data_IF_120681335894
#
_entry.id   IF_120681335894
#
_cell.length_a   1.000
_cell.length_b   1.000
_cell.length_c   1.000
_cell.angle_alpha   90.00
_cell.angle_beta   90.00
_cell.angle_gamma   90.00
#
_symmetry.space_group_name_H-M   'P 1'
#
loop_
_entity.id
_entity.type
_entity.pdbx_description
1 polymer ?
#
# COMPACT_ATOMS: atom_id res chain seq x y z
N UNK A 1 -27.12 -1.51 -4.08
CA UNK A 1 -25.36 -1.50 -3.33
C UNK A 1 -26.04 -1.04 -1.82
N UNK A 2 -25.03 -1.91 -0.75
CA UNK A 2 -24.97 -1.50 0.56
C UNK A 2 -24.07 -0.97 0.55
N UNK A 3 -23.74 -0.25 1.67
CA UNK A 3 -22.74 -0.09 2.64
C UNK A 3 -21.65 -0.99 3.95
N UNK A 4 -22.77 -2.22 4.21
CA UNK A 4 -22.40 -3.49 4.40
C UNK A 4 -20.99 -3.57 4.24
N UNK A 5 -19.90 -4.07 4.87
CA UNK A 5 -18.42 -4.26 4.54
C UNK A 5 -18.70 -5.99 4.53
N UNK A 6 -17.87 -7.02 4.16
CA UNK A 6 -17.42 -8.00 4.48
C UNK A 6 -16.32 -8.11 5.64
N UNK A 7 -16.71 -8.79 6.66
CA UNK A 7 -15.63 -8.65 7.95
C UNK A 7 -14.66 -10.06 7.97
N UNK A 8 -13.45 -10.21 8.09
CA UNK A 8 -12.49 -11.19 8.21
C UNK A 8 -11.84 -10.93 8.87
N UNK A 9 -11.48 -12.08 9.84
CA UNK A 9 -10.33 -11.90 11.08
C UNK A 9 -9.55 -13.14 10.42
N UNK A 10 -8.37 -12.98 10.64
CA UNK A 10 -7.61 -13.34 10.08
C UNK A 10 -5.86 -13.88 11.39
N UNK A 11 -6.23 -14.35 12.22
CA UNK A 11 -4.28 -15.06 13.40
C UNK A 11 -3.31 -15.15 12.92
N UNK A 12 -2.43 -13.94 13.01
CA UNK A 12 -1.02 -14.06 12.09
C UNK A 12 -0.09 -14.71 12.64
N UNK A 13 0.15 -15.73 11.68
CA UNK A 13 0.92 -16.61 11.85
C UNK A 13 2.74 -16.42 11.51
N UNK A 14 3.55 -16.92 11.54
CA UNK A 14 5.13 -16.04 11.81
C UNK A 14 5.33 -16.68 10.19
N UNK A 15 4.97 -16.90 9.24
CA UNK A 15 5.10 -17.01 8.13
C UNK A 15 4.53 -16.10 7.01
N UNK A 16 2.84 -15.04 7.66
CA UNK A 16 2.55 -14.47 6.87
C UNK A 16 3.83 -12.87 7.14
N UNK A 17 4.34 -12.52 6.36
CA UNK A 17 5.44 -11.60 5.78
C UNK A 17 5.08 -10.18 5.55
N UNK A 18 3.77 -9.61 4.86
CA UNK A 18 3.42 -8.67 4.80
C UNK A 18 1.84 -8.89 4.16
N UNK A 19 1.20 -7.99 4.14
CA UNK A 19 -0.25 -7.24 3.59
C UNK A 19 -0.24 -6.11 2.18
N UNK A 20 -1.06 -6.61 1.40
CA UNK A 20 -1.05 -5.66 0.36
C UNK A 20 -2.79 -5.30 0.38
N UNK A 21 -2.94 -3.75 0.65
CA UNK A 21 -3.99 -3.06 0.09
C UNK A 21 -3.84 -2.17 -0.74
N UNK A 22 -4.80 -2.60 -1.77
CA UNK A 22 -4.77 -1.43 -3.09
C UNK A 22 -6.19 -1.73 -3.95
N UNK A 23 -6.57 -0.25 -4.40
CA UNK A 23 -7.82 -0.49 -5.56
C UNK A 23 -7.54 -1.28 -6.40
N UNK A 24 -8.93 -1.03 -6.76
CA UNK A 24 -8.77 -1.84 -7.88
C UNK A 24 -7.91 -1.53 -9.45
N UNK A 25 -7.91 -0.36 -9.72
CA UNK A 25 -6.72 0.02 -10.43
C UNK A 25 -5.77 -0.77 -10.64
N UNK A 26 -4.86 -1.10 -9.16
CA UNK A 26 -4.28 -2.36 -9.32
C UNK A 26 -4.32 -3.71 -9.45
N UNK A 27 -5.63 -3.89 -9.74
CA UNK A 27 -5.73 -5.88 -9.54
C UNK A 27 -6.39 -5.84 -10.81
N UNK A 28 -6.74 -5.00 -11.35
CA UNK A 28 -7.06 -5.06 -12.80
C UNK A 28 -5.75 -5.16 -13.89
N UNK A 29 -4.99 -5.02 -13.31
CA UNK A 29 -2.98 -5.09 -13.64
C UNK A 29 -2.51 -6.10 -13.71
N UNK A 30 -2.21 -6.33 -12.62
CA UNK A 30 -1.82 -7.08 -11.94
C UNK A 30 -2.57 -8.44 -11.58
N UNK A 31 -2.12 -9.83 -10.95
CA UNK A 31 -2.52 -10.79 -10.24
C UNK A 31 -1.77 -10.83 -9.01
N UNK A 32 -2.41 -11.38 -8.15
CA UNK A 32 -2.03 -11.47 -6.67
C UNK A 32 -0.62 -11.83 -6.43
N UNK A 33 -0.35 -13.41 -7.06
CA UNK A 33 1.09 -13.63 -7.93
C UNK A 33 1.81 -12.59 -7.94
N UNK A 34 1.65 -12.12 -9.10
CA UNK A 34 2.55 -11.33 -9.54
C UNK A 34 2.82 -10.10 -8.47
N UNK A 35 2.07 -9.64 -7.58
CA UNK A 35 2.09 -8.52 -7.04
C UNK A 35 2.97 -9.41 -5.21
N UNK A 36 2.91 -10.48 -5.22
CA UNK A 36 3.46 -10.95 -4.09
C UNK A 36 4.60 -11.21 -4.39
N UNK A 37 5.05 -11.40 -5.73
CA UNK A 37 6.50 -11.43 -6.11
C UNK A 37 7.43 -10.40 -6.12
N UNK A 38 6.66 -9.38 -6.40
CA UNK A 38 7.15 -8.06 -6.58
C UNK A 38 7.53 -7.65 -5.25
N UNK A 39 7.11 -7.88 -4.08
CA UNK A 39 6.92 -7.47 -2.91
C UNK A 39 8.08 -8.45 -2.72
N UNK A 40 8.14 -9.64 -2.86
CA UNK A 40 8.75 -10.27 -1.99
C UNK A 40 10.40 -10.22 -2.74
N UNK A 41 10.40 -9.90 -3.84
CA UNK A 41 12.06 -10.11 -5.14
C UNK A 41 12.68 -8.87 -4.34
N UNK A 42 11.87 -7.46 -3.95
CA UNK A 42 12.44 -6.47 -3.91
C UNK A 42 12.11 -5.88 -2.82
N UNK A 43 13.60 -4.63 -2.08
CA UNK A 43 13.85 -4.00 -1.27
C UNK A 43 12.70 -3.30 -0.79
N UNK A 44 11.93 -3.30 0.62
CA UNK A 44 10.90 -2.68 0.51
C UNK A 44 10.88 -0.78 1.01
N UNK A 45 12.27 -0.32 0.38
CA UNK A 45 12.27 1.01 0.24
C UNK A 45 11.58 1.66 -1.02
N UNK A 46 10.23 2.11 -0.84
CA UNK A 46 10.20 2.36 -2.66
C UNK A 46 9.30 1.08 -2.86
N UNK A 47 8.94 0.30 -2.21
CA UNK A 47 7.85 -0.95 -2.86
C UNK A 47 6.51 -0.73 -3.45
N UNK A 48 5.57 0.38 -2.83
CA UNK A 48 4.37 0.58 -3.48
C UNK A 48 4.58 1.53 -4.82
N UNK A 49 5.76 2.38 -4.87
CA UNK A 49 5.82 2.54 -6.47
C UNK A 49 6.21 1.95 -7.03
N UNK A 50 7.28 1.02 -6.76
CA UNK A 50 7.19 -0.01 -7.74
C UNK A 50 5.90 -0.90 -8.15
N UNK A 51 5.20 -1.20 -7.17
CA UNK A 51 3.76 -2.07 -7.31
C UNK A 51 2.94 -1.26 -8.70
N UNK A 52 2.85 0.40 -8.63
CA UNK A 52 2.43 1.16 -9.43
C UNK A 52 2.43 1.13 -10.58
N UNK A 53 4.22 1.11 -10.50
CA UNK A 53 5.22 1.33 -11.82
C UNK A 53 5.10 0.06 -12.88
N UNK A 54 4.61 -1.46 -12.27
CA UNK A 54 4.55 -2.56 -13.03
C UNK A 54 3.19 -2.53 -13.29
N UNK A 55 2.04 -2.37 -12.37
CA UNK A 55 0.87 -2.12 -13.31
C UNK A 55 0.66 -1.02 -14.17
N UNK A 56 1.43 0.06 -14.68
CA UNK A 56 0.92 0.77 -15.41
C UNK A 56 2.34 1.06 -16.74
N UNK A 57 2.81 -0.27 -16.78
CA UNK A 57 3.54 -1.09 -17.79
C UNK A 57 2.98 -1.91 -18.62
N UNK A 58 1.95 -2.89 -17.37
CA UNK A 58 1.08 -3.60 -17.85
C UNK A 58 -0.03 -3.28 -18.51
N UNK A 59 -0.34 -2.04 -17.90
CA UNK A 59 -1.65 -1.50 -18.81
C UNK A 59 -1.16 -1.00 -20.10
N UNK A 60 0.17 -0.02 -19.98
CA UNK A 60 0.97 0.36 -21.34
C UNK A 60 1.31 -0.86 -22.47
N UNK A 61 1.29 -1.81 -22.08
CA UNK A 61 1.35 -3.25 -22.32
C UNK A 61 0.42 -3.70 -23.58
N UNK A 62 -1.07 -3.86 -22.67
CA UNK A 62 -2.14 -4.30 -23.09
C UNK A 62 -2.66 -3.08 -24.00
N UNK A 63 -2.34 -2.10 -24.35
CA UNK A 63 -2.36 -0.62 -25.32
C UNK A 63 -1.62 -0.54 -25.99
N UNK A 64 -1.04 -1.58 -26.59
CA UNK A 64 0.62 -1.06 -27.24
C UNK A 64 1.02 -0.16 -27.34
N UNK A 65 1.02 0.64 -26.23
CA UNK A 65 1.70 1.80 -25.62
C UNK A 65 3.19 2.24 -24.76
N UNK A 66 3.93 2.93 -24.47
CA UNK A 66 5.02 2.88 -23.87
C UNK A 66 4.26 3.64 -22.53
N UNK A 67 5.36 3.54 -21.52
CA UNK A 67 5.10 3.72 -19.83
C UNK A 67 5.05 5.68 -19.86
N UNK A 68 5.60 6.00 -20.69
CA UNK A 68 6.20 7.55 -20.94
C UNK A 68 4.57 8.37 -21.50
N UNK A 69 4.19 7.51 -22.58
CA UNK A 69 3.17 7.87 -23.30
C UNK A 69 1.16 7.91 -22.30
N UNK A 70 1.66 6.84 -21.59
CA UNK A 70 0.35 6.62 -20.25
C UNK A 70 0.82 7.46 -19.27
N UNK A 71 2.23 7.58 -19.09
CA UNK A 71 1.90 8.65 -17.88
C UNK A 71 1.46 10.31 -18.19
N UNK A 72 1.54 10.48 -19.40
CA UNK A 72 1.27 11.61 -20.22
C UNK A 72 -0.25 11.57 -20.48
N UNK A 73 -1.25 10.69 -20.58
CA UNK A 73 -2.57 10.94 -20.65
C UNK A 73 -3.25 11.99 -19.44
N UNK A 74 -3.86 12.83 -20.26
CA UNK A 74 -4.82 14.00 -19.74
C UNK A 74 -5.50 13.44 -18.89
N UNK A 75 -6.22 14.03 -17.55
CA UNK A 75 -7.47 13.66 -17.21
C UNK A 75 -8.61 13.65 -17.97
N UNK A 76 -9.88 12.65 -17.92
CA UNK A 76 -10.61 12.74 -19.14
C UNK A 76 -10.85 11.35 -19.44
N UNK A 77 -9.61 11.27 -20.66
CA UNK A 77 -9.10 10.02 -21.56
C UNK A 77 -8.98 8.95 -20.67
N UNK A 78 -7.88 9.46 -19.67
CA UNK A 78 -6.95 8.73 -18.64
C UNK A 78 -7.80 7.48 -18.66
N UNK A 79 -8.73 7.48 -18.16
CA UNK A 79 -9.54 5.81 -17.59
C UNK A 79 -10.25 5.20 -18.93
N UNK A 80 -10.13 5.06 -20.01
CA UNK A 80 -9.93 4.15 -20.73
C UNK A 80 -8.77 3.82 -20.91
N UNK A 81 -7.85 3.90 -20.11
CA UNK A 81 -6.40 2.97 -20.19
C UNK A 81 -6.24 2.81 -19.31
N UNK A 82 -6.37 3.29 -17.60
CA UNK A 82 -5.86 2.68 -16.72
C UNK A 82 -6.92 3.65 -15.21
N UNK A 83 -7.67 2.63 -14.43
CA UNK A 83 -8.28 3.50 -13.18
C UNK A 83 -7.19 4.11 -12.51
N UNK A 84 -7.53 4.89 -11.53
CA UNK A 84 -6.84 5.44 -10.11
C UNK A 84 -6.46 4.16 -9.36
N UNK A 85 -4.98 3.87 -9.53
CA UNK A 85 -3.89 3.11 -8.76
C UNK A 85 -3.72 3.92 -7.22
N UNK A 86 -4.23 2.91 -5.89
CA UNK A 86 -3.86 3.18 -4.84
C UNK A 86 -3.31 1.53 -4.23
N UNK A 87 -1.53 1.75 -3.75
CA UNK A 87 -1.25 0.38 -2.77
C UNK A 87 -0.70 1.05 -1.58
N UNK A 88 -0.87 0.25 -0.67
CA UNK A 88 -0.60 0.25 0.56
C UNK A 88 0.52 -1.01 1.31
N UNK A 89 1.55 -1.60 1.48
CA UNK A 89 2.25 -2.71 1.64
C UNK A 89 2.77 -2.36 2.98
N UNK A 90 1.67 -3.24 3.97
CA UNK A 90 2.26 -3.25 5.23
C UNK A 90 3.09 -4.79 5.97
N UNK A 91 4.26 -4.32 6.60
CA UNK A 91 5.19 -5.58 6.69
C UNK A 91 4.64 -6.13 7.91
N UNK A 92 4.50 -7.05 8.20
CA UNK A 92 4.26 -8.07 9.18
C UNK A 92 5.35 -8.24 9.61
N UNK A 93 6.27 -8.71 9.48
CA UNK A 93 7.19 -9.58 9.68
C UNK A 93 8.45 -8.75 11.05
N UNK A 94 8.03 -9.04 12.33
CA UNK A 94 9.07 -8.96 12.85
C UNK A 94 10.26 -8.88 12.82
N UNK A 95 11.12 -7.62 11.92
CA UNK A 95 12.68 -7.65 12.26
C UNK A 95 13.20 -7.40 13.45
N UNK A 96 13.65 -7.93 14.25
CA UNK A 96 14.52 -7.45 15.67
C UNK A 96 15.38 -7.10 14.67
N UNK A 97 14.98 -5.52 14.42
CA UNK A 97 16.25 -4.52 14.38
C UNK A 97 16.36 -3.95 15.21
N UNK A 98 17.38 -3.93 16.87
CA UNK A 98 18.06 -3.37 17.48
C UNK A 98 18.74 -1.98 16.38
N UNK A 99 18.04 -1.31 15.73
CA UNK A 99 19.11 -0.47 15.24
C UNK A 99 18.43 1.09 14.66
N UNK A 100 18.85 2.49 15.68
CA UNK A 100 17.71 3.25 14.91
C UNK A 100 18.52 3.87 14.04
N UNK A 101 17.36 3.68 12.79
CA UNK A 101 17.39 4.39 11.55
C UNK A 101 16.98 6.07 11.69
N UNK A 102 18.11 6.28 11.60
CA UNK A 102 18.85 7.88 11.45
C UNK A 102 17.98 8.30 10.03
N UNK A 103 16.94 8.93 10.01
CA UNK A 103 15.99 9.65 8.88
C UNK A 103 16.72 10.16 8.40
N UNK A 104 16.87 9.99 6.97
CA UNK A 104 17.78 10.93 5.24
C UNK A 104 16.31 11.87 5.17
N UNK A 105 16.05 12.98 5.33
CA UNK A 105 15.55 13.76 4.89
C UNK A 105 15.05 13.93 3.45
N UNK A 106 15.36 13.06 2.48
CA UNK A 106 15.52 13.38 0.72
C UNK A 106 14.92 12.69 0.22
N UNK A 107 14.57 11.37 0.68
CA UNK A 107 14.12 10.13 -0.29
C UNK A 107 12.69 9.42 0.35
N UNK A 108 11.50 9.97 -0.04
CA UNK A 108 10.06 9.79 0.38
C UNK A 108 9.82 8.38 1.28
N UNK A 109 9.12 9.44 2.56
CA UNK A 109 9.17 8.56 3.75
C UNK A 109 8.21 8.27 3.82
N UNK A 110 7.49 6.85 4.23
CA UNK A 110 6.57 6.33 4.69
C UNK A 110 6.44 6.74 5.71
N UNK A 111 5.03 7.46 6.02
CA UNK A 111 4.69 8.13 7.45
C UNK A 111 4.97 6.67 8.55
N UNK A 112 5.12 7.12 9.61
CA UNK A 112 4.77 6.30 11.41
C UNK A 112 2.90 6.37 10.69
N UNK A 113 2.52 4.95 11.25
CA UNK A 113 1.08 4.91 10.87
C UNK A 113 0.15 6.62 11.85
N UNK A 114 -0.50 6.85 11.48
CA UNK A 114 -0.89 7.50 12.10
C UNK A 114 -1.53 7.32 13.32
N UNK A 115 -1.71 8.20 14.44
CA UNK A 115 -2.17 7.53 15.77
C UNK A 115 -3.87 7.33 15.58
N UNK A 116 -3.92 5.66 15.57
CA UNK A 116 -5.71 5.67 15.75
C UNK A 116 -6.37 6.41 16.42
N UNK A 117 -7.92 6.37 15.87
CA UNK A 117 -8.90 6.89 16.83
C UNK A 117 -9.25 6.74 18.00
N UNK A 118 -9.14 5.72 18.51
CA UNK A 118 -9.44 5.29 19.79
C UNK A 118 -8.28 5.60 20.50
N UNK A 119 -7.06 5.97 20.25
CA UNK A 119 -5.93 6.32 20.99
C UNK A 119 -5.94 7.79 21.37
N UNK A 120 -6.81 8.53 21.09
CA UNK A 120 -7.33 9.63 21.32
C UNK A 120 -7.95 10.14 22.87
N UNK A 121 -8.30 8.84 23.28
CA UNK A 121 -8.99 8.53 24.98
C UNK A 121 -8.48 8.06 26.16
N UNK A 122 -7.57 7.78 25.77
CA UNK A 122 -6.69 7.53 27.15
C UNK A 122 -5.94 8.55 28.34
N UNK A 123 -6.42 9.67 28.41
CA UNK A 123 -6.31 10.68 29.35
C UNK A 123 -7.40 11.60 29.77
N UNK A 124 -8.51 10.66 30.23
CA UNK A 124 -8.95 10.89 31.27
C UNK A 124 -8.41 9.91 32.45
N UNK A 125 -7.68 10.98 32.95
CA UNK A 125 -7.36 10.25 34.21
C UNK A 125 -8.57 9.82 35.70
N UNK A 126 -8.39 8.38 36.32
CA UNK A 126 -9.57 9.20 37.24
C UNK A 126 -9.68 10.08 38.19
N UNK A 127 -10.44 10.26 38.04
CA UNK A 127 -11.28 11.33 39.50
C UNK A 127 -10.89 10.35 40.49
N UNK A 128 -10.33 10.41 41.82
CA UNK A 128 -10.64 9.76 43.20
C UNK A 128 -11.00 10.08 44.06
N UNK A 129 -12.25 10.50 44.33
CA UNK A 129 -13.39 10.89 45.06
C UNK A 129 -14.58 12.57 44.29
N UNK A 130 -15.25 12.24 43.70
CA UNK A 130 -16.39 12.93 44.45
C UNK A 130 -17.65 12.08 43.82
#
# INVERSE_FOLDING_TARGET
MTAEPSIQTHKLKPNDLFLIFASDGLWEQLTDEAAVEIVFKNPRAGIAKRLVRAALNEAARKREMRYDDIKRIEKGVRRHFHDDITVIVIYLDQHRQGGQSRFNERTCDCTSAPVDIFSLNSDESEDPLR
#
